data_IF_696332600465
#
_entry.id   IF_696332600465
#
_cell.length_a   1.000
_cell.length_b   1.000
_cell.length_c   1.000
_cell.angle_alpha   90.00
_cell.angle_beta   90.00
_cell.angle_gamma   90.00
#
_symmetry.space_group_name_H-M   'P 1'
#
loop_
_entity.id
_entity.type
_entity.pdbx_description
1 polymer ?
#
# COMPACT_ATOMS: atom_id res chain seq x y z
N UNK A 1 6.36 -28.81 -15.18
CA UNK A 1 7.61 -28.18 -15.78
C UNK A 1 6.92 -26.93 -15.89
N UNK A 2 7.00 -26.61 -14.68
CA UNK A 2 6.42 -24.74 -14.42
C UNK A 2 7.35 -23.93 -15.42
N UNK A 3 7.37 -23.24 -15.98
CA UNK A 3 8.50 -22.30 -16.65
C UNK A 3 8.60 -21.13 -15.44
N UNK A 4 10.14 -21.14 -15.05
CA UNK A 4 10.17 -19.77 -13.85
C UNK A 4 10.69 -18.86 -14.88
N UNK A 5 9.06 -17.74 -15.08
CA UNK A 5 9.40 -16.73 -15.57
C UNK A 5 10.66 -15.59 -14.86
N UNK A 6 11.85 -15.39 -15.80
CA UNK A 6 12.88 -14.55 -15.30
C UNK A 6 12.37 -13.28 -15.57
N UNK A 7 12.70 -12.30 -14.00
CA UNK A 7 12.32 -10.93 -14.60
C UNK A 7 13.22 -9.89 -14.59
N UNK A 8 13.37 -9.09 -15.70
CA UNK A 8 14.79 -8.45 -15.45
C UNK A 8 14.20 -6.90 -14.96
N UNK A 9 15.34 -6.28 -15.00
CA UNK A 9 14.86 -5.01 -13.99
C UNK A 9 14.24 -3.76 -15.55
N UNK A 10 13.71 -3.14 -14.83
CA UNK A 10 12.67 -2.19 -15.82
C UNK A 10 13.69 -1.47 -15.82
N UNK A 11 14.19 -0.71 -17.02
CA UNK A 11 15.00 0.93 -16.91
C UNK A 11 14.20 1.39 -18.00
N UNK A 12 13.66 2.69 -17.26
CA UNK A 12 13.14 3.09 -18.56
C UNK A 12 12.05 4.01 -17.58
N UNK A 13 11.23 5.47 -17.76
CA UNK A 13 10.43 6.04 -17.34
C UNK A 13 9.16 5.72 -16.72
N UNK A 14 8.89 5.81 -15.89
CA UNK A 14 7.61 4.85 -15.56
C UNK A 14 6.51 6.22 -14.93
N UNK A 15 5.44 5.91 -15.22
CA UNK A 15 4.22 6.90 -14.42
C UNK A 15 3.57 6.29 -13.32
N UNK A 16 3.28 6.50 -12.26
CA UNK A 16 2.06 5.86 -11.47
C UNK A 16 1.01 6.68 -11.05
N UNK A 17 -0.14 6.01 -11.50
CA UNK A 17 -1.31 7.00 -11.28
C UNK A 17 -1.55 6.50 -10.38
N UNK A 18 -2.61 7.22 -8.99
CA UNK A 18 -2.76 6.68 -8.03
C UNK A 18 -4.35 7.24 -8.08
N UNK A 19 -5.52 6.49 -7.66
CA UNK A 19 -6.76 7.08 -7.75
C UNK A 19 -6.72 7.31 -6.08
N UNK A 20 -7.76 8.77 -5.93
CA UNK A 20 -8.11 8.52 -4.47
C UNK A 20 -9.15 8.36 -3.91
N UNK A 21 -9.49 6.76 -3.95
CA UNK A 21 -10.68 6.00 -3.31
C UNK A 21 -11.15 6.24 -2.32
N UNK A 22 -9.98 6.02 -0.85
CA UNK A 22 -10.34 6.24 0.17
C UNK A 22 -11.49 6.76 0.88
N UNK A 23 -11.89 7.82 0.74
CA UNK A 23 -12.83 8.31 1.36
C UNK A 23 -14.11 8.86 0.87
N UNK A 24 -14.37 7.57 -0.36
CA UNK A 24 -15.75 7.00 -0.77
C UNK A 24 -16.34 5.78 -0.54
N UNK A 25 -14.72 4.71 -0.45
CA UNK A 25 -14.81 3.09 0.00
C UNK A 25 -15.69 3.14 1.13
N UNK A 26 -15.46 3.91 2.16
CA UNK A 26 -15.77 3.23 3.43
C UNK A 26 -16.73 4.39 4.09
N UNK A 27 -17.41 4.90 3.62
CA UNK A 27 -18.47 6.13 3.64
C UNK A 27 -19.91 5.17 4.17
N UNK A 28 -19.93 4.35 3.16
CA UNK A 28 -21.07 3.15 3.46
C UNK A 28 -21.08 2.56 5.42
N UNK A 29 -20.00 2.48 6.33
CA UNK A 29 -20.32 2.47 7.33
C UNK A 29 -20.26 2.67 8.48
N UNK A 30 -20.48 4.41 8.28
CA UNK A 30 -20.76 5.44 9.27
C UNK A 30 -21.72 6.15 8.67
N UNK A 31 -23.02 6.91 9.16
CA UNK A 31 -23.77 7.78 9.20
C UNK A 31 -23.58 9.11 8.84
N UNK A 32 -22.71 9.64 9.39
CA UNK A 32 -21.90 11.26 9.68
C UNK A 32 -20.48 11.13 8.71
N UNK A 33 -20.65 12.13 8.74
CA UNK A 33 -18.69 12.61 7.87
C UNK A 33 -18.10 12.73 9.49
N UNK A 34 -18.70 13.14 10.73
CA UNK A 34 -17.71 13.02 11.76
C UNK A 34 -17.33 12.00 12.42
N UNK A 35 -18.24 10.81 11.94
CA UNK A 35 -18.01 9.19 12.23
C UNK A 35 -17.18 8.61 11.08
N UNK A 36 -16.78 9.34 9.82
CA UNK A 36 -15.65 8.83 9.03
C UNK A 36 -14.76 9.63 8.98
N UNK A 37 -14.32 10.54 9.68
CA UNK A 37 -12.86 11.11 10.65
C UNK A 37 -12.72 10.34 11.47
N UNK A 38 -13.59 9.71 12.25
CA UNK A 38 -13.04 9.41 13.62
C UNK A 38 -12.75 7.58 13.10
N UNK A 39 -12.98 7.03 11.97
CA UNK A 39 -12.80 6.21 11.30
C UNK A 39 -11.69 5.93 10.87
N UNK A 40 -11.57 6.88 9.89
CA UNK A 40 -10.16 7.14 9.01
C UNK A 40 -8.86 7.23 9.86
N UNK A 41 -9.61 8.09 11.35
CA UNK A 41 -8.27 7.98 12.30
C UNK A 41 -8.03 6.80 13.41
N UNK A 42 -8.94 5.81 13.17
CA UNK A 42 -8.73 4.62 13.91
C UNK A 42 -8.13 4.05 12.89
N UNK A 43 -8.04 3.93 11.12
CA UNK A 43 -7.61 3.13 10.35
C UNK A 43 -6.32 3.64 10.32
N UNK A 44 -5.73 4.70 10.20
CA UNK A 44 -4.51 5.22 10.30
C UNK A 44 -3.67 4.77 11.39
N UNK A 45 -4.45 5.14 12.89
CA UNK A 45 -2.96 4.28 13.75
C UNK A 45 -2.71 2.93 13.96
N UNK A 46 -4.03 1.94 12.60
CA UNK A 46 -4.23 0.48 13.00
C UNK A 46 -2.52 0.08 11.84
N UNK A 47 -2.68 1.26 11.03
CA UNK A 47 -1.46 0.52 10.15
C UNK A 47 0.10 0.26 10.76
N UNK A 48 0.64 -0.79 10.54
CA UNK A 48 1.66 -1.24 10.40
C UNK A 48 2.62 -0.16 10.51
N UNK A 49 3.94 -0.10 11.20
CA UNK A 49 5.40 1.04 10.84
C UNK A 49 5.58 0.76 9.32
N UNK A 50 6.12 2.36 8.60
CA UNK A 50 6.72 1.78 7.80
C UNK A 50 8.36 1.36 8.06
N UNK A 51 8.54 0.38 6.92
CA UNK A 51 9.81 -0.22 7.75
C UNK A 51 10.91 1.05 7.75
N UNK A 52 12.28 1.31 8.25
CA UNK A 52 13.14 2.14 8.14
C UNK A 52 13.99 2.59 6.98
N UNK A 53 13.99 1.34 5.87
CA UNK A 53 14.42 1.44 4.70
C UNK A 53 13.78 2.38 3.69
N UNK A 54 12.59 1.87 4.18
CA UNK A 54 11.58 3.01 3.20
C UNK A 54 10.93 4.04 3.43
N UNK A 55 11.38 4.94 4.72
CA UNK A 55 10.82 5.49 5.57
C UNK A 55 11.23 7.15 4.47
N UNK A 56 12.19 7.37 3.73
CA UNK A 56 12.11 8.46 2.90
C UNK A 56 11.44 8.24 1.47
N UNK A 57 10.82 7.52 1.44
CA UNK A 57 9.65 7.37 -0.06
C UNK A 57 8.38 8.00 0.40
N UNK A 58 8.18 8.51 0.01
CA UNK A 58 6.68 9.18 -0.22
C UNK A 58 5.08 8.32 0.55
N UNK A 59 4.51 8.73 1.24
CA UNK A 59 3.40 7.55 1.66
C UNK A 59 2.72 6.66 0.53
N UNK A 60 2.36 7.08 -0.72
CA UNK A 60 1.81 6.39 -1.75
C UNK A 60 3.27 5.18 -2.46
N UNK A 61 4.10 5.45 -2.55
CA UNK A 61 5.07 4.64 -2.01
C UNK A 61 6.04 3.50 -0.99
N UNK A 62 5.95 3.79 -0.42
CA UNK A 62 5.65 2.70 1.07
C UNK A 62 4.44 2.07 1.40
N UNK A 63 3.50 2.57 0.89
CA UNK A 63 2.14 1.79 1.39
C UNK A 63 1.91 0.33 1.15
N UNK A 64 2.54 -0.17 0.11
CA UNK A 64 3.04 -1.83 -0.03
C UNK A 64 3.98 -2.36 1.06
N UNK A 65 5.09 -1.54 1.41
CA UNK A 65 5.61 -2.27 2.55
C UNK A 65 5.50 -2.23 4.20
N UNK A 66 4.46 -1.84 4.47
CA UNK A 66 3.75 -1.33 5.85
C UNK A 66 3.08 -2.85 6.08
N UNK A 67 2.41 -3.46 5.47
CA UNK A 67 1.63 -4.67 5.39
C UNK A 67 2.52 -6.05 5.14
N UNK A 68 2.45 -6.93 5.98
CA UNK A 68 3.20 -7.96 6.05
C UNK A 68 2.98 -9.28 5.09
N UNK A 69 3.60 -10.26 4.54
CA UNK A 69 3.41 -11.50 3.30
C UNK A 69 1.99 -12.13 4.06
N UNK A 70 0.94 -12.09 3.16
CA UNK A 70 -0.44 -12.76 3.44
C UNK A 70 0.25 -14.43 2.65
N UNK A 71 -0.24 -15.60 3.14
CA UNK A 71 0.19 -17.12 2.45
C UNK A 71 -0.06 -17.36 1.27
N UNK A 72 0.26 -16.66 0.13
CA UNK A 72 0.23 -17.20 -1.23
C UNK A 72 1.27 -15.84 -2.19
N UNK A 73 1.13 -16.47 -3.25
CA UNK A 73 2.88 -15.84 -3.89
C UNK A 73 2.92 -14.75 -4.40
N UNK A 74 2.05 -13.52 -4.20
CA UNK A 74 2.85 -12.58 -4.54
C UNK A 74 2.00 -11.15 -4.15
N UNK A 75 2.39 -10.53 -3.71
CA UNK A 75 2.19 -9.31 -3.35
C UNK A 75 3.28 -7.84 -3.98
N UNK A 76 3.88 -8.01 -4.49
CA UNK A 76 6.22 -7.73 -4.20
C UNK A 76 5.97 -6.56 -3.95
N UNK A 77 7.17 -6.21 -3.19
CA UNK A 77 8.59 -6.25 -3.84
C UNK A 77 9.55 -6.17 -2.73
N UNK A 78 10.88 -6.49 -3.46
CA UNK A 78 11.92 -6.56 -2.84
C UNK A 78 12.45 -5.52 -2.33
N UNK A 79 12.69 -5.05 -1.56
CA UNK A 79 13.48 -4.12 -0.38
C UNK A 79 13.63 -2.72 -0.64
N UNK A 80 13.18 -1.60 0.01
CA UNK A 80 13.75 -0.18 -0.15
C UNK A 80 15.49 -0.48 0.15
N UNK A 81 16.16 0.12 -1.17
CA UNK A 81 17.57 0.01 -0.93
C UNK A 81 17.80 1.25 -1.67
#
# INVERSE_FOLDING_TARGET
MRSVLRSEPYIGRVWRIVEGQHLMSTMALVDSLQEQRLLEDILERSKPAVPTECQHLHYLMAAPFRFGLYPVDSQFRRGCG
#
